data_IF_389112601011
#
_entry.id   IF_389112601011
#
_cell.length_a   1.000
_cell.length_b   1.000
_cell.length_c   1.000
_cell.angle_alpha   90.00
_cell.angle_beta   90.00
_cell.angle_gamma   90.00
#
_symmetry.space_group_name_H-M   'P 1'
#
loop_
_entity.id
_entity.type
_entity.pdbx_description
1 polymer ?
#
# COMPACT_ATOMS: atom_id res chain seq x y z
N UNK A 1 19.41 -9.66 27.07
CA UNK A 1 18.40 -10.41 26.72
C UNK A 1 17.37 -10.12 24.86
N UNK A 2 17.78 -9.86 23.83
CA UNK A 2 17.25 -9.64 22.46
C UNK A 2 15.88 -10.77 22.71
N UNK A 3 14.96 -9.92 23.07
CA UNK A 3 13.39 -10.13 23.18
C UNK A 3 13.04 -10.56 21.66
N UNK A 4 12.95 -11.53 20.66
CA UNK A 4 12.34 -11.35 19.33
C UNK A 4 11.12 -10.69 19.65
N UNK A 5 10.92 -10.07 18.56
CA UNK A 5 9.72 -9.26 18.87
C UNK A 5 8.46 -10.22 18.02
N UNK A 6 7.52 -10.20 18.88
CA UNK A 6 6.58 -10.86 18.16
C UNK A 6 6.19 -10.40 16.36
N UNK A 7 6.59 -11.68 15.73
CA UNK A 7 6.00 -11.25 14.16
C UNK A 7 4.99 -12.20 13.93
N UNK A 8 4.04 -11.28 13.22
CA UNK A 8 2.86 -12.33 12.32
C UNK A 8 3.49 -13.20 11.02
N UNK A 9 2.75 -14.23 10.78
CA UNK A 9 2.97 -14.82 9.74
C UNK A 9 2.25 -14.36 8.35
N UNK A 10 2.93 -14.29 7.25
CA UNK A 10 2.12 -13.87 6.18
C UNK A 10 0.63 -14.46 6.52
N UNK A 11 0.24 -15.63 6.68
CA UNK A 11 -0.96 -16.41 6.61
C UNK A 11 -1.97 -15.05 7.90
N UNK A 12 -1.43 -14.94 8.85
CA UNK A 12 -2.05 -14.02 9.84
C UNK A 12 -2.31 -12.48 9.43
N UNK A 13 -1.39 -12.00 8.71
CA UNK A 13 -1.12 -11.00 8.22
C UNK A 13 -2.38 -10.78 7.09
N UNK A 14 -2.48 -11.99 6.38
CA UNK A 14 -3.18 -11.86 5.04
C UNK A 14 -4.72 -12.16 5.40
N UNK A 15 -4.95 -12.77 7.02
CA UNK A 15 -6.64 -12.95 7.81
C UNK A 15 -6.47 -11.11 8.42
N UNK A 16 -5.59 -10.99 8.82
CA UNK A 16 -6.30 -9.60 10.00
C UNK A 16 -5.55 -8.68 8.94
N UNK A 17 -5.78 -8.39 7.86
CA UNK A 17 -5.61 -7.55 6.69
C UNK A 17 -7.08 -7.75 5.82
N UNK A 18 -7.78 -8.56 6.10
CA UNK A 18 -9.08 -8.31 5.40
C UNK A 18 -10.11 -7.83 6.47
N UNK A 19 -10.00 -7.67 8.16
CA UNK A 19 -10.81 -7.34 8.87
C UNK A 19 -10.89 -5.67 8.43
N UNK A 20 -12.20 -5.25 8.40
CA UNK A 20 -12.42 -3.93 8.14
C UNK A 20 -11.86 -2.88 8.84
N UNK A 21 -11.99 -3.55 10.38
CA UNK A 21 -11.20 -2.81 11.84
C UNK A 21 -9.47 -2.49 11.27
N UNK A 22 -8.91 -3.27 10.51
CA UNK A 22 -7.29 -2.90 9.73
C UNK A 22 -7.25 -2.15 9.25
N UNK A 23 -6.48 -0.75 9.39
CA UNK A 23 -5.80 -0.09 8.95
C UNK A 23 -4.78 -0.72 8.08
N UNK A 24 -3.92 -1.46 8.54
CA UNK A 24 -2.56 -1.54 7.99
C UNK A 24 -1.88 -2.89 8.95
N UNK A 25 -1.30 -3.79 8.51
CA UNK A 25 -0.74 -4.38 8.80
C UNK A 25 0.81 -4.66 8.68
N UNK A 26 1.57 -4.72 9.40
CA UNK A 26 3.05 -5.46 9.09
C UNK A 26 3.49 -6.69 10.05
N UNK A 27 4.81 -7.03 9.52
CA UNK A 27 5.03 -8.35 10.61
C UNK A 27 4.90 -8.42 11.90
N UNK A 28 5.44 -6.65 12.16
CA UNK A 28 5.34 -6.42 13.87
C UNK A 28 4.33 -5.57 14.47
N UNK A 29 3.60 -5.32 13.76
CA UNK A 29 2.36 -3.74 13.96
C UNK A 29 1.42 -4.22 13.20
N UNK A 30 -0.21 -4.14 14.20
CA UNK A 30 -0.57 -4.08 13.45
C UNK A 30 -1.35 -2.62 13.76
N UNK A 31 -2.00 -2.00 12.94
CA UNK A 31 -3.09 -0.49 12.90
C UNK A 31 -4.37 -0.58 12.73
N UNK A 32 -4.94 0.12 13.86
CA UNK A 32 -6.61 -0.48 13.64
C UNK A 32 -6.87 1.18 13.51
N UNK A 33 -8.17 1.13 12.62
CA UNK A 33 -8.83 2.09 11.99
C UNK A 33 -9.54 3.07 13.24
N UNK A 34 -10.23 4.36 13.12
CA UNK A 34 -10.49 4.97 13.94
C UNK A 34 -12.00 4.22 14.39
N UNK A 35 -13.09 3.73 13.46
CA UNK A 35 -13.94 2.54 13.68
C UNK A 35 -14.05 1.83 14.83
N UNK A 36 -12.68 1.32 14.24
CA UNK A 36 -12.29 -0.28 15.38
C UNK A 36 -12.27 0.67 17.50
N UNK A 37 -11.39 1.71 17.00
CA UNK A 37 -10.97 2.27 18.51
C UNK A 37 -12.68 3.13 19.13
N UNK A 38 -13.29 4.03 18.31
CA UNK A 38 -14.67 3.90 18.81
C UNK A 38 -15.76 2.92 19.25
N UNK A 39 -15.82 1.84 18.54
CA UNK A 39 -15.86 0.39 18.85
C UNK A 39 -15.70 0.18 19.90
N UNK A 40 -14.27 -0.19 20.50
CA UNK A 40 -13.56 -0.44 21.68
C UNK A 40 -13.96 0.04 22.54
N UNK A 41 -14.14 1.31 22.30
CA UNK A 41 -14.30 2.53 23.42
C UNK A 41 -15.98 2.47 24.14
N UNK A 42 -17.21 1.99 23.24
CA UNK A 42 -18.11 1.58 23.47
C UNK A 42 -18.40 0.54 24.07
N UNK A 43 -17.67 -0.59 23.97
CA UNK A 43 -17.56 -1.98 24.21
C UNK A 43 -16.66 -2.14 25.91
N UNK A 44 -15.58 -1.40 25.86
CA UNK A 44 -14.28 -1.79 26.77
C UNK A 44 -14.69 -1.45 28.64
N UNK A 45 -15.59 -0.30 28.88
CA UNK A 45 -16.51 0.19 29.83
C UNK A 45 -17.27 -0.87 30.27
N UNK A 46 -17.93 -1.85 29.42
CA UNK A 46 -19.15 -2.76 29.90
C UNK A 46 -18.53 -4.16 30.69
N UNK A 47 -19.61 -4.41 31.80
CA UNK A 47 -19.22 -5.28 32.65
C UNK A 47 -19.31 -6.31 32.09
N UNK A 48 -17.68 -7.13 32.23
CA UNK A 48 -17.27 -8.44 32.50
C UNK A 48 -16.81 -8.48 30.20
N UNK A 49 -16.71 -7.25 29.78
CA UNK A 49 -16.00 -7.15 28.68
C UNK A 49 -14.09 -6.74 28.75
N UNK A 50 -13.64 -7.66 28.58
CA UNK A 50 -12.16 -7.71 28.12
C UNK A 50 -11.76 -7.58 26.60
N UNK A 51 -10.78 -7.25 26.81
CA UNK A 51 -9.71 -6.92 25.20
C UNK A 51 -10.02 -8.05 24.16
N UNK A 52 -10.07 -9.16 24.78
CA UNK A 52 -10.32 -10.44 23.68
C UNK A 52 -11.60 -10.67 23.62
N UNK A 53 -12.31 -10.51 24.44
CA UNK A 53 -14.06 -10.70 23.61
C UNK A 53 -14.29 -8.95 22.75
N UNK A 54 -13.45 -8.31 23.27
CA UNK A 54 -13.98 -6.87 21.99
C UNK A 54 -13.27 -7.27 20.73
N UNK A 55 -11.88 -7.75 20.97
CA UNK A 55 -11.52 -8.18 19.47
C UNK A 55 -12.08 -9.40 19.00
N UNK A 56 -12.94 -10.00 19.50
CA UNK A 56 -13.56 -11.06 19.65
C UNK A 56 -15.08 -10.84 18.26
N UNK A 57 -15.40 -10.05 19.25
CA UNK A 57 -16.33 -9.14 18.42
C UNK A 57 -16.83 -8.41 17.58
N UNK A 58 -15.32 -7.55 17.20
CA UNK A 58 -15.02 -7.18 15.99
C UNK A 58 -14.55 -8.02 15.27
N UNK A 59 -15.18 -9.05 15.00
CA UNK A 59 -14.17 -10.62 14.14
C UNK A 59 -13.30 -10.44 14.10
N UNK A 60 -12.13 -10.46 15.36
CA UNK A 60 -11.14 -11.18 14.76
C UNK A 60 -10.67 -12.60 15.71
N UNK A 61 -9.92 -13.09 15.46
CA UNK A 61 -9.09 -14.58 16.33
C UNK A 61 -8.22 -13.58 17.19
N UNK A 62 -8.99 -13.76 18.97
CA UNK A 62 -8.06 -12.91 19.92
C UNK A 62 -6.66 -14.10 20.15
N UNK A 63 -6.30 -15.07 19.74
CA UNK A 63 -5.35 -16.18 19.42
C UNK A 63 -4.07 -15.27 18.68
N UNK A 64 -4.62 -14.99 17.97
CA UNK A 64 -3.67 -14.06 16.78
C UNK A 64 -2.67 -12.89 17.81
N UNK A 65 -3.22 -12.40 18.66
CA UNK A 65 -2.96 -11.30 19.55
C UNK A 65 -1.83 -11.96 20.95
N UNK A 66 -0.87 -11.08 20.89
CA UNK A 66 -0.08 -11.18 21.72
C UNK A 66 -0.83 -10.49 23.15
N UNK A 67 -0.87 -11.35 24.27
CA UNK A 67 -1.24 -11.07 25.52
C UNK A 67 -0.69 -9.59 26.04
N UNK A 68 0.83 -8.72 25.34
CA UNK A 68 1.29 -7.54 25.13
C UNK A 68 0.75 -6.85 24.39
N UNK A 69 0.33 -7.42 23.36
CA UNK A 69 -0.49 -6.77 22.06
C UNK A 69 -1.79 -5.55 22.63
N UNK A 70 -2.51 -7.06 23.77
CA UNK A 70 -4.20 -6.69 23.77
C UNK A 70 -3.92 -5.64 24.75
N UNK A 71 -2.63 -6.05 25.95
CA UNK A 71 -2.84 -4.99 26.80
C UNK A 71 -2.33 -2.91 26.16
N UNK A 72 -1.34 -3.34 25.61
CA UNK A 72 -0.92 -2.41 24.94
C UNK A 72 -2.33 -1.48 23.66
N UNK A 73 -2.64 -2.52 23.13
CA UNK A 73 -3.96 -1.82 22.95
C UNK A 73 -5.14 -1.35 23.95
N UNK A 74 -5.71 -1.65 24.34
CA UNK A 74 -6.63 -0.96 25.75
C UNK A 74 -5.78 0.10 26.63
N UNK A 75 -4.15 -0.17 27.06
CA UNK A 75 -3.87 1.19 27.39
C UNK A 75 -3.93 2.69 26.20
N UNK A 76 -3.53 2.30 25.31
CA UNK A 76 -3.12 3.53 24.42
C UNK A 76 -5.08 4.16 23.85
N UNK A 77 -5.29 3.51 23.30
CA UNK A 77 -7.01 4.19 22.84
C UNK A 77 -8.01 4.15 24.37
N UNK A 78 -7.15 4.15 25.59
CA UNK A 78 -7.94 4.84 26.74
C UNK A 78 -7.32 6.29 26.80
N UNK A 79 -5.42 5.60 26.78
CA UNK A 79 -5.33 7.33 26.76
C UNK A 79 -5.69 8.38 26.07
N UNK A 80 -5.84 7.78 24.67
CA UNK A 80 -6.10 8.76 23.29
C UNK A 80 -7.92 9.09 23.33
N UNK A 81 -8.41 8.01 24.37
CA UNK A 81 -9.78 8.83 24.35
C UNK A 81 -9.74 9.79 25.48
N UNK A 82 -9.11 9.48 26.58
CA UNK A 82 -9.01 10.96 27.12
C UNK A 82 -8.22 12.12 27.13
N UNK A 83 -7.53 12.01 26.07
CA UNK A 83 -6.60 13.18 25.36
C UNK A 83 -7.80 14.37 25.36
N UNK A 84 -7.16 15.72 25.18
CA UNK A 84 -7.86 16.76 24.53
C UNK A 84 -8.16 16.67 23.00
N UNK A 85 -7.21 16.00 22.09
CA UNK A 85 -7.88 15.78 20.67
C UNK A 85 -8.82 14.69 20.80
N UNK A 86 -9.29 13.41 21.66
CA UNK A 86 -9.49 12.43 21.63
C UNK A 86 -9.02 11.38 20.90
N UNK A 87 -9.95 10.11 20.44
CA UNK A 87 -9.91 9.56 19.07
C UNK A 87 -9.41 9.82 17.91
N UNK A 88 -8.25 9.76 17.46
CA UNK A 88 -7.63 10.23 15.92
C UNK A 88 -7.34 8.86 14.97
N UNK A 89 -7.85 9.55 13.82
CA UNK A 89 -7.97 8.12 12.42
C UNK A 89 -6.54 7.80 12.64
N UNK A 90 -5.94 6.21 12.06
CA UNK A 90 -4.40 6.64 12.09
C UNK A 90 -3.79 6.80 10.94
N UNK A 91 -2.73 7.44 10.99
CA UNK A 91 -1.37 8.50 9.76
C UNK A 91 -0.96 7.39 9.08
N UNK A 92 -1.30 8.05 8.12
CA UNK A 92 0.12 7.65 6.61
C UNK A 92 -1.41 6.59 6.19
N UNK A 93 -1.22 5.90 4.94
CA UNK A 93 -2.29 5.45 3.57
C UNK A 93 -2.48 4.27 4.51
N UNK A 94 -3.55 3.33 4.43
CA UNK A 94 -3.91 2.29 4.90
C UNK A 94 -3.47 1.38 3.49
N UNK A 95 -3.63 -0.22 4.00
CA UNK A 95 -2.83 -0.97 3.24
C UNK A 95 -3.86 -1.04 1.45
N UNK A 96 -4.83 -0.98 1.44
CA UNK A 96 -5.47 -1.08 0.47
C UNK A 96 -4.94 0.50 -0.68
N UNK A 97 -5.14 1.49 0.15
CA UNK A 97 -4.88 2.93 -0.51
C UNK A 97 -3.22 2.30 -1.02
N UNK A 98 -2.19 2.05 -0.67
CA UNK A 98 -0.95 1.42 -0.41
C UNK A 98 -0.80 0.71 -1.90
N UNK A 99 -1.57 -0.48 -1.76
CA UNK A 99 -1.64 -0.89 -3.07
C UNK A 99 -1.85 -0.24 -4.18
N UNK A 100 -3.21 0.27 -4.07
CA UNK A 100 -3.76 1.56 -5.39
C UNK A 100 -2.47 2.23 -5.83
N UNK A 101 -1.98 3.50 -4.91
CA UNK A 101 -0.57 4.10 -5.03
C UNK A 101 0.20 3.37 -6.49
N UNK A 102 0.57 1.67 -5.18
CA UNK A 102 1.78 1.27 -6.01
C UNK A 102 1.18 0.89 -7.98
N UNK A 103 -0.27 0.37 -7.65
CA UNK A 103 -0.56 -0.25 -9.07
C UNK A 103 -0.72 0.95 -10.37
N UNK A 104 -1.21 2.10 -9.56
CA UNK A 104 -1.01 3.21 -10.65
C UNK A 104 0.31 4.21 -10.74
N UNK A 105 1.22 3.71 -10.07
CA UNK A 105 2.81 4.00 -10.41
C UNK A 105 3.46 2.98 -11.43
N UNK A 106 2.76 1.78 -11.44
CA UNK A 106 3.14 0.58 -11.96
C UNK A 106 2.61 1.11 -13.78
N UNK A 107 1.24 1.17 -13.73
CA UNK A 107 0.99 1.72 -14.92
C UNK A 107 1.73 3.29 -15.28
N UNK A 108 1.69 3.98 -15.02
CA UNK A 108 2.31 5.31 -15.14
C UNK A 108 3.68 4.37 -15.96
N UNK A 109 4.52 3.79 -15.37
CA UNK A 109 5.65 3.35 -15.64
C UNK A 109 5.61 2.33 -17.11
N UNK A 110 4.76 1.71 -17.34
CA UNK A 110 4.41 1.06 -18.25
C UNK A 110 3.81 2.13 -19.41
N UNK A 111 2.93 3.28 -19.32
CA UNK A 111 2.62 4.19 -20.24
C UNK A 111 3.98 4.44 -20.54
N UNK A 112 4.60 5.34 -19.55
CA UNK A 112 6.19 5.88 -19.86
C UNK A 112 6.91 5.30 -21.17
N UNK A 113 7.34 4.02 -21.19
CA UNK A 113 8.47 2.57 -21.53
C UNK A 113 7.26 2.58 -23.19
N UNK A 114 6.07 2.30 -23.33
CA UNK A 114 5.66 2.69 -24.24
C UNK A 114 5.43 4.03 -25.30
N UNK A 115 5.38 5.05 -24.78
CA UNK A 115 5.78 6.25 -25.34
C UNK A 115 6.90 6.31 -25.68
N UNK A 116 8.26 6.03 -24.87
CA UNK A 116 9.26 5.96 -25.50
C UNK A 116 9.56 4.98 -26.60
N UNK A 117 8.81 3.61 -26.57
CA UNK A 117 9.19 3.11 -27.49
C UNK A 117 8.87 3.55 -29.08
N UNK A 118 7.84 4.01 -28.94
CA UNK A 118 7.12 4.79 -30.19
C UNK A 118 7.41 5.70 -31.07
N UNK A 119 8.09 6.97 -29.76
CA UNK A 119 9.44 7.69 -30.47
C UNK A 119 10.79 7.31 -31.17
N UNK A 120 10.83 6.11 -30.04
CA UNK A 120 12.26 5.31 -30.75
C UNK A 120 11.95 4.65 -32.40
N UNK A 121 10.91 4.55 -32.34
CA UNK A 121 10.04 3.88 -33.84
C UNK A 121 10.26 5.42 -34.75
N UNK A 122 9.37 6.08 -34.41
CA UNK A 122 9.70 7.18 -35.03
C UNK A 122 11.05 7.55 -35.90
N UNK A 123 12.15 8.39 -34.82
CA UNK A 123 12.72 8.16 -35.13
C UNK A 123 13.49 7.73 -36.17
N UNK A 124 13.97 6.04 -36.01
CA UNK A 124 14.02 5.24 -37.15
C UNK A 124 13.64 5.30 -38.45
N UNK A 125 12.05 5.53 -38.41
CA UNK A 125 11.60 5.88 -39.65
C UNK A 125 11.87 7.09 -40.29
N UNK A 126 12.02 8.21 -39.97
CA UNK A 126 12.60 9.74 -39.87
C UNK A 126 13.88 9.29 -40.76
N UNK A 127 14.88 8.34 -39.59
CA UNK A 127 16.59 8.13 -40.57
C UNK A 127 16.34 7.95 -41.73
N UNK A 128 15.34 6.52 -42.28
CA UNK A 128 15.30 5.85 -43.25
C UNK A 128 14.65 7.40 -44.31
N UNK A 129 13.89 7.88 -43.69
CA UNK A 129 13.04 8.61 -44.85
C UNK A 129 14.38 9.70 -45.42
N UNK A 130 15.18 10.20 -44.03
CA UNK A 130 16.22 11.07 -44.56
C UNK A 130 17.57 10.34 -45.52
N UNK A 131 18.02 9.24 -45.11
CA UNK A 131 18.72 8.44 -46.06
C UNK A 131 17.96 8.26 -47.31
N UNK A 132 17.09 7.47 -48.00
CA UNK A 132 16.33 7.80 -49.20
C UNK A 132 16.63 9.33 -50.02
N UNK A 133 16.11 10.33 -49.27
CA UNK A 133 16.24 11.69 -49.67
C UNK A 133 17.51 12.19 -50.00
N UNK A 134 18.69 11.64 -48.86
CA UNK A 134 19.99 11.69 -49.93
C UNK A 134 20.38 11.19 -50.56
N UNK A 135 19.97 9.78 -51.12
CA UNK A 135 20.59 8.91 -51.73
C UNK A 135 19.51 9.47 -53.20
N UNK A 136 18.40 9.59 -53.16
CA UNK A 136 18.01 10.85 -54.85
C UNK A 136 18.78 12.08 -54.83
N UNK A 137 19.21 12.88 -53.76
CA UNK A 137 19.54 13.83 -54.12
C UNK A 137 21.10 13.82 -54.35
N UNK A 138 21.89 12.32 -54.08
CA UNK A 138 23.08 12.24 -54.61
C UNK A 138 22.83 11.16 -56.12
N UNK A 139 22.01 10.70 -56.77
CA UNK A 139 21.63 10.41 -57.96
C UNK A 139 21.38 11.56 -58.75
N UNK A 140 20.68 12.58 -58.24
CA UNK A 140 20.82 13.94 -58.98
C UNK A 140 21.74 14.69 -59.42
N UNK A 141 22.86 14.87 -58.12
CA UNK A 141 24.02 15.42 -58.81
C UNK A 141 25.36 15.01 -59.01
N UNK A 142 25.36 13.60 -59.11
CA UNK A 142 25.93 13.16 -59.95
C UNK A 142 25.30 11.49 -61.30
N UNK A 143 24.95 12.02 -61.77
CA UNK A 143 24.09 11.57 -63.06
C UNK A 143 25.46 10.27 -63.53
N UNK A 144 24.43 8.96 -63.44
CA UNK A 144 25.45 8.08 -64.26
C UNK A 144 25.82 8.40 -65.83
N UNK A 145 27.24 8.02 -66.29
CA UNK A 145 27.51 8.88 -67.86
C UNK A 145 26.93 7.26 -68.56
N UNK A 146 26.31 7.99 -69.44
CA UNK A 146 26.30 6.55 -70.42
C UNK A 146 27.47 6.36 -71.22
#
# INVERSE_FOLDING_TARGET
MNMKKPTYSEEQINILAQNPYTHSITPYKITFTLEFKEFFMSQVHLPGMTTPKILKAAGYDPKMFSRSTMDKLRMRTLAEAASPEGLQPPRGLSQAERTKVYAAKDLERQRTSTSIKELQNKVVHLEQQVEFLKKISNIYLHPPAD
#
